data_IF_697990758747
#
_entry.id   IF_697990758747
#
_cell.length_a   1.000
_cell.length_b   1.000
_cell.length_c   1.000
_cell.angle_alpha   90.00
_cell.angle_beta   90.00
_cell.angle_gamma   90.00
#
_symmetry.space_group_name_H-M   'P 1'
#
loop_
_entity.id
_entity.type
_entity.pdbx_description
1 polymer ?
#
# COMPACT_ATOMS: atom_id res chain seq x y z
N UNK A 1 22.59 -5.26 -3.95
CA UNK A 1 23.52 -6.70 -4.05
C UNK A 1 22.17 -7.45 -4.27
N UNK A 2 22.20 -7.93 -5.16
CA UNK A 2 20.87 -9.02 -5.69
C UNK A 2 21.15 -10.22 -4.77
N UNK A 3 20.13 -10.09 -4.03
CA UNK A 3 19.78 -11.43 -3.84
C UNK A 3 19.76 -12.51 -4.89
N UNK A 4 20.68 -13.53 -4.90
CA UNK A 4 20.56 -14.44 -5.82
C UNK A 4 19.81 -15.55 -4.97
N UNK A 5 18.80 -16.03 -5.81
CA UNK A 5 17.92 -17.02 -5.25
C UNK A 5 18.47 -18.18 -5.28
N UNK A 6 18.23 -18.98 -4.18
CA UNK A 6 18.71 -20.36 -3.60
C UNK A 6 18.88 -21.22 -4.33
N UNK A 7 19.94 -22.47 -4.44
CA UNK A 7 20.13 -22.93 -5.31
C UNK A 7 18.85 -24.07 -5.08
N UNK A 8 18.01 -23.82 -3.52
CA UNK A 8 16.64 -24.93 -3.76
C UNK A 8 15.86 -24.61 -3.24
N UNK A 9 14.68 -24.02 -3.43
CA UNK A 9 13.75 -23.40 -2.74
C UNK A 9 13.43 -23.71 -1.35
N UNK A 10 13.56 -23.19 -0.49
CA UNK A 10 12.81 -23.63 0.79
C UNK A 10 11.56 -24.06 0.97
N UNK A 11 11.16 -24.85 2.18
CA UNK A 11 9.56 -25.34 1.84
C UNK A 11 8.85 -23.70 2.53
N UNK A 12 8.16 -23.63 2.11
CA UNK A 12 6.98 -22.45 2.70
C UNK A 12 6.76 -22.48 3.46
N UNK A 13 6.53 -21.88 4.53
CA UNK A 13 6.08 -21.79 6.05
C UNK A 13 4.48 -21.59 5.92
N UNK A 14 3.54 -22.39 6.20
CA UNK A 14 2.00 -22.37 6.25
C UNK A 14 1.61 -21.38 7.46
N UNK A 15 2.62 -20.98 8.53
CA UNK A 15 2.17 -21.23 10.00
C UNK A 15 3.45 -20.60 10.46
N UNK A 16 3.42 -19.33 11.32
CA UNK A 16 4.67 -18.99 11.74
C UNK A 16 5.52 -19.49 12.71
N UNK A 17 4.90 -20.74 13.31
CA UNK A 17 5.53 -22.02 14.18
C UNK A 17 6.39 -22.90 13.35
N UNK A 18 6.03 -23.23 12.00
CA UNK A 18 6.85 -23.77 11.35
C UNK A 18 8.38 -23.15 10.71
N UNK A 19 8.44 -21.77 10.88
CA UNK A 19 9.44 -21.02 10.46
C UNK A 19 10.16 -21.59 12.07
N UNK A 20 10.98 -22.51 11.81
CA UNK A 20 12.22 -22.79 12.91
C UNK A 20 13.63 -22.22 12.80
N UNK A 21 14.35 -22.06 13.92
CA UNK A 21 15.54 -21.44 13.79
C UNK A 21 16.58 -22.48 12.93
N UNK A 22 16.87 -23.26 12.46
CA UNK A 22 17.65 -23.76 11.39
C UNK A 22 17.04 -23.83 9.84
N UNK A 23 15.37 -23.31 9.46
CA UNK A 23 14.83 -22.72 8.68
C UNK A 23 15.60 -21.22 7.92
N UNK A 24 14.90 -20.42 9.31
CA UNK A 24 15.09 -19.49 9.66
C UNK A 24 16.92 -19.18 8.87
N UNK A 25 18.22 -19.84 9.67
CA UNK A 25 19.19 -19.32 9.53
C UNK A 25 19.66 -19.99 7.95
N UNK A 26 19.20 -20.75 7.34
CA UNK A 26 19.03 -21.31 5.73
C UNK A 26 18.81 -20.19 4.86
N UNK A 27 17.41 -19.40 5.44
CA UNK A 27 16.79 -18.63 4.99
C UNK A 27 17.58 -17.07 4.79
N UNK A 28 18.19 -16.50 6.02
CA UNK A 28 19.11 -15.49 6.18
C UNK A 28 20.38 -16.19 5.33
N UNK A 29 21.25 -16.96 5.74
CA UNK A 29 22.38 -17.76 4.92
C UNK A 29 22.40 -17.29 3.44
N UNK A 30 20.93 -17.94 2.94
CA UNK A 30 20.88 -17.96 1.28
C UNK A 30 20.80 -15.87 0.79
N UNK A 31 19.99 -15.48 1.30
CA UNK A 31 20.14 -13.85 1.22
C UNK A 31 21.10 -13.20 1.33
N UNK A 32 22.17 -13.87 2.37
CA UNK A 32 23.61 -13.54 2.44
C UNK A 32 23.52 -12.46 3.99
N UNK A 33 22.68 -12.30 4.92
CA UNK A 33 22.02 -11.63 5.68
C UNK A 33 22.42 -11.61 7.31
N UNK A 34 23.22 -13.45 7.13
CA UNK A 34 24.34 -14.07 7.74
C UNK A 34 25.09 -14.65 7.53
N UNK A 35 26.29 -14.19 7.79
CA UNK A 35 27.43 -15.63 7.06
C UNK A 35 27.57 -16.83 7.19
N UNK A 36 27.46 -17.84 6.49
CA UNK A 36 27.40 -19.45 6.87
C UNK A 36 27.92 -19.72 7.89
N UNK A 37 28.73 -19.62 8.69
CA UNK A 37 29.07 -20.09 10.01
C UNK A 37 28.29 -19.30 11.39
N UNK A 38 27.22 -18.74 10.95
CA UNK A 38 26.27 -17.85 11.69
C UNK A 38 25.00 -18.63 11.82
N UNK A 39 24.67 -18.69 12.95
CA UNK A 39 23.06 -19.75 12.70
C UNK A 39 22.40 -19.08 13.88
N UNK A 40 21.28 -19.26 13.99
CA UNK A 40 20.11 -18.67 14.80
C UNK A 40 20.22 -19.88 16.28
N UNK A 41 20.96 -19.28 17.05
CA UNK A 41 20.70 -20.00 18.30
C UNK A 41 19.21 -20.23 18.68
N UNK A 42 18.47 -18.86 18.37
CA UNK A 42 17.09 -19.27 19.22
C UNK A 42 16.11 -18.48 18.66
N UNK A 43 15.27 -19.00 19.08
CA UNK A 43 13.78 -18.36 17.74
C UNK A 43 12.43 -18.13 18.94
N UNK A 44 11.79 -17.18 19.14
CA UNK A 44 10.79 -16.90 19.34
C UNK A 44 9.61 -16.13 18.46
N UNK A 45 8.51 -16.69 18.29
CA UNK A 45 7.47 -15.78 17.93
C UNK A 45 6.43 -14.87 19.01
N UNK A 46 6.30 -14.01 18.17
CA UNK A 46 5.41 -12.94 19.12
C UNK A 46 4.30 -12.70 18.33
N UNK A 47 2.71 -12.13 18.35
CA UNK A 47 1.88 -12.14 17.71
C UNK A 47 2.44 -10.26 17.15
N UNK A 48 2.16 -10.33 16.11
CA UNK A 48 1.78 -8.45 15.82
C UNK A 48 1.13 -8.14 14.98
N UNK A 49 0.58 -6.91 15.45
CA UNK A 49 -0.94 -6.20 15.17
C UNK A 49 -2.05 -7.43 15.53
N UNK A 50 -2.53 -7.72 16.40
CA UNK A 50 -3.90 -8.51 16.33
C UNK A 50 -3.38 -10.01 15.75
N UNK A 51 -2.53 -10.27 15.03
CA UNK A 51 -2.12 -11.54 14.36
C UNK A 51 -2.48 -12.18 13.21
N UNK A 52 -3.60 -11.12 12.77
CA UNK A 52 -4.47 -11.41 11.32
C UNK A 52 -4.36 -9.83 11.22
N UNK A 53 -3.66 -10.23 9.54
CA UNK A 53 -4.12 -8.85 8.13
C UNK A 53 -5.36 -9.38 7.92
N UNK A 54 -5.50 -8.82 7.19
CA UNK A 54 -6.85 -9.12 5.95
C UNK A 54 -6.81 -10.07 5.18
N UNK A 55 -5.35 -10.23 4.90
CA UNK A 55 -4.65 -10.96 3.26
C UNK A 55 -3.43 -11.79 3.58
N UNK A 56 -2.79 -11.30 5.34
CA UNK A 56 -1.60 -12.18 5.92
C UNK A 56 -1.81 -12.44 6.89
N UNK A 57 -1.54 -13.41 7.38
CA UNK A 57 -0.69 -13.29 9.17
C UNK A 57 0.83 -12.89 9.29
N UNK A 58 0.73 -12.08 10.08
CA UNK A 58 2.06 -11.58 10.37
C UNK A 58 2.45 -12.17 11.69
N UNK A 59 3.39 -12.52 11.98
CA UNK A 59 4.43 -12.46 13.39
C UNK A 59 5.56 -11.98 13.72
N UNK A 60 5.99 -11.63 14.78
CA UNK A 60 7.56 -10.94 14.95
C UNK A 60 8.33 -12.31 15.43
N UNK A 61 9.32 -12.41 15.01
CA UNK A 61 10.80 -13.10 14.87
C UNK A 61 11.68 -12.40 15.86
N UNK A 62 11.86 -13.04 17.05
CA UNK A 62 12.51 -12.57 18.10
C UNK A 62 13.60 -13.42 18.35
N UNK A 63 15.14 -13.25 17.80
CA UNK A 63 15.94 -14.05 17.47
C UNK A 63 17.89 -14.07 18.57
N UNK A 64 18.21 -14.85 18.76
CA UNK A 64 19.62 -14.71 19.18
C UNK A 64 20.58 -15.53 18.25
N UNK A 65 21.74 -14.99 17.94
CA UNK A 65 22.57 -15.84 17.25
C UNK A 65 24.03 -16.41 17.72
N UNK A 66 24.19 -17.80 16.92
CA UNK A 66 25.42 -17.81 17.06
C UNK A 66 26.69 -17.23 17.88
N UNK A 67 26.97 -16.56 17.16
CA UNK A 67 27.90 -15.09 17.16
C UNK A 67 27.25 -14.33 17.60
N UNK A 68 27.92 -13.13 18.74
CA UNK A 68 26.92 -12.15 19.37
C UNK A 68 27.54 -10.94 18.38
N UNK A 69 28.60 -11.13 18.02
CA UNK A 69 29.26 -9.86 16.71
C UNK A 69 28.88 -9.49 15.52
N UNK A 70 27.49 -10.23 15.08
CA UNK A 70 26.95 -9.99 14.16
C UNK A 70 26.17 -8.68 14.19
N UNK A 71 26.18 -8.47 13.12
CA UNK A 71 25.09 -6.83 12.60
C UNK A 71 23.84 -7.40 12.41
N UNK A 72 23.52 -8.28 12.32
CA UNK A 72 22.28 -8.64 11.72
C UNK A 72 21.08 -8.13 12.86
N UNK A 73 19.86 -8.43 12.14
CA UNK A 73 18.72 -8.00 13.36
C UNK A 73 18.69 -8.99 13.83
N UNK A 74 18.20 -9.02 14.90
CA UNK A 74 18.04 -9.58 16.46
C UNK A 74 16.03 -9.34 16.36
N UNK A 75 15.74 -8.87 15.47
CA UNK A 75 13.86 -8.19 15.72
C UNK A 75 13.59 -8.14 14.22
N UNK A 76 12.73 -9.17 13.69
CA UNK A 76 12.28 -9.34 12.26
C UNK A 76 10.34 -9.37 12.02
N UNK A 77 10.19 -8.82 10.80
CA UNK A 77 8.84 -9.37 10.50
C UNK A 77 8.40 -10.61 9.64
N UNK A 78 7.60 -12.21 10.28
CA UNK A 78 7.48 -12.53 9.14
C UNK A 78 5.44 -12.20 8.68
N UNK A 79 6.02 -12.59 7.29
CA UNK A 79 4.40 -12.26 6.70
C UNK A 79 4.52 -13.45 5.68
N UNK A 80 2.98 -14.30 6.27
CA UNK A 80 2.81 -15.26 5.25
C UNK A 80 2.04 -15.25 4.09
N UNK A 81 0.90 -16.37 4.20
CA UNK A 81 -0.37 -15.81 2.94
C UNK A 81 -1.52 -16.32 4.54
N UNK A 82 -2.69 -15.07 4.66
CA UNK A 82 -3.70 -15.74 5.36
C UNK A 82 -4.26 -16.68 5.34
N UNK A 83 -4.51 -17.64 6.85
CA UNK A 83 -4.99 -19.14 6.79
C UNK A 83 -6.43 -18.67 6.57
N UNK A 84 -7.40 -17.80 6.11
CA UNK A 84 -8.36 -17.58 5.47
C UNK A 84 -8.81 -17.93 4.41
N UNK A 85 -9.77 -19.07 3.46
CA UNK A 85 -9.93 -19.75 2.25
C UNK A 85 -10.65 -18.07 1.34
N UNK A 86 -11.03 -17.40 1.84
CA UNK A 86 -11.75 -16.75 0.93
C UNK A 86 -11.19 -15.34 1.14
N UNK A 87 -10.01 -15.19 2.20
CA UNK A 87 -9.49 -14.19 1.86
C UNK A 87 -8.11 -14.26 0.88
N UNK A 88 -7.70 -15.37 0.63
CA UNK A 88 -6.75 -16.05 0.38
C UNK A 88 -6.84 -16.32 -0.85
N UNK A 89 -8.28 -16.36 -1.65
CA UNK A 89 -8.60 -16.39 -3.13
C UNK A 89 -8.76 -15.34 -3.66
N UNK A 90 -9.16 -14.18 -2.84
CA UNK A 90 -9.24 -12.54 -3.06
C UNK A 90 -7.59 -12.32 -3.74
N UNK A 91 -6.98 -12.59 -2.70
CA UNK A 91 -5.09 -12.32 -2.51
C UNK A 91 -4.77 -12.49 -3.75
N UNK A 92 -4.98 -13.83 -3.73
CA UNK A 92 -4.59 -14.62 -5.52
C UNK A 92 -4.81 -14.07 -6.77
N UNK A 93 -6.54 -13.95 -6.29
CA UNK A 93 -7.00 -13.30 -7.75
C UNK A 93 -6.66 -11.70 -8.13
N UNK A 94 -6.18 -11.26 -7.02
CA UNK A 94 -5.77 -9.96 -7.67
C UNK A 94 -4.02 -9.43 -7.29
N UNK A 95 -3.68 -10.66 -7.44
CA UNK A 95 -2.06 -11.03 -7.44
C UNK A 95 -1.38 -9.92 -6.19
N UNK A 96 -1.85 -9.70 -5.11
CA UNK A 96 -1.32 -9.08 -3.93
C UNK A 96 -0.28 -9.95 -3.80
N UNK A 97 0.04 -11.00 -3.01
CA UNK A 97 1.54 -12.16 -2.70
C UNK A 97 2.55 -11.63 -3.74
N UNK A 98 1.87 -11.77 -4.98
CA UNK A 98 2.93 -11.36 -5.92
C UNK A 98 3.61 -10.19 -6.18
N UNK A 99 2.63 -8.90 -6.02
CA UNK A 99 3.41 -7.62 -6.48
C UNK A 99 4.45 -7.06 -4.67
N UNK A 100 4.06 -7.37 -3.46
CA UNK A 100 4.84 -7.50 -2.40
C UNK A 100 6.17 -7.99 -2.19
N UNK A 101 6.43 -9.46 -3.36
CA UNK A 101 7.49 -10.22 -3.08
C UNK A 101 8.57 -9.82 -4.05
N UNK A 102 7.60 -9.94 -5.29
CA UNK A 102 8.66 -9.24 -6.50
C UNK A 102 8.98 -7.61 -6.41
N UNK A 103 8.30 -6.48 -5.69
CA UNK A 103 9.36 -5.79 -5.03
C UNK A 103 10.16 -5.85 -4.32
N UNK A 104 10.40 -6.62 -3.66
CA UNK A 104 11.71 -6.42 -2.80
C UNK A 104 12.71 -7.68 -3.81
N UNK A 105 12.23 -8.47 -5.08
CA UNK A 105 13.40 -8.85 -5.57
C UNK A 105 13.57 -8.40 -6.92
N UNK A 106 12.48 -7.43 -6.92
CA UNK A 106 13.05 -6.70 -8.53
C UNK A 106 13.12 -4.95 -8.94
N UNK A 107 12.27 -4.47 -7.73
CA UNK A 107 12.01 -3.29 -7.72
C UNK A 107 12.93 -2.31 -6.80
N UNK A 108 12.73 -2.82 -5.58
CA UNK A 108 13.02 -1.74 -4.12
C UNK A 108 14.68 -1.16 -4.15
N UNK A 109 15.39 -2.38 -4.57
CA UNK A 109 16.90 -1.66 -4.91
C UNK A 109 16.87 -0.47 -6.13
N UNK A 110 15.83 -0.39 -7.03
CA UNK A 110 16.02 0.86 -8.12
C UNK A 110 14.86 2.17 -7.66
N UNK A 111 13.99 1.62 -6.68
CA UNK A 111 12.72 2.54 -6.37
C UNK A 111 14.29 3.91 -4.93
N UNK A 112 13.92 5.12 -5.09
CA UNK A 112 14.45 5.82 -4.19
C UNK A 112 13.83 6.23 -3.05
N UNK A 113 13.04 5.23 -2.45
CA UNK A 113 12.18 5.41 -1.31
C UNK A 113 12.93 5.35 0.02
N UNK A 114 12.71 5.99 1.30
CA UNK A 114 12.96 4.82 2.63
C UNK A 114 11.70 3.93 2.46
N UNK A 115 12.39 2.62 2.01
CA UNK A 115 11.61 1.16 2.72
C UNK A 115 12.01 0.52 3.51
N UNK A 116 11.44 0.11 4.35
CA UNK A 116 11.66 -1.23 5.03
C UNK A 116 12.44 -2.68 3.90
N UNK A 117 13.68 -3.07 5.20
CA UNK A 117 14.47 -3.49 4.50
C UNK A 117 14.59 -5.29 4.06
N UNK A 118 14.26 -6.05 3.24
CA UNK A 118 13.75 -7.71 2.59
C UNK A 118 15.20 -8.40 3.48
N UNK A 119 14.74 -9.13 4.08
CA UNK A 119 16.01 -10.51 4.59
C UNK A 119 15.87 -11.48 3.73
N UNK A 120 14.67 -11.96 3.61
CA UNK A 120 14.15 -13.09 2.57
C UNK A 120 13.06 -12.91 1.85
N UNK A 121 12.88 -13.26 0.69
CA UNK A 121 11.23 -13.19 0.24
C UNK A 121 11.22 -14.46 -1.26
N UNK A 122 10.50 -15.49 -0.71
CA UNK A 122 10.63 -16.48 -1.85
C UNK A 122 8.79 -16.31 -1.77
N UNK A 123 8.50 -17.32 -3.28
CA UNK A 123 7.07 -17.31 -3.67
C UNK A 123 7.18 -18.67 -4.53
N UNK A 124 5.80 -19.26 -4.48
CA UNK A 124 5.38 -20.00 -5.80
C UNK A 124 4.29 -19.33 -5.76
N UNK A 125 4.08 -19.20 -6.56
CA UNK A 125 2.56 -18.55 -8.13
C UNK A 125 1.64 -19.70 -8.35
N UNK A 126 1.91 -20.64 -8.43
CA UNK A 126 1.12 -21.87 -8.59
C UNK A 126 0.62 -22.44 -7.48
N UNK A 127 1.16 -22.39 -6.26
CA UNK A 127 0.53 -23.24 -4.93
C UNK A 127 0.21 -21.84 -4.18
N UNK A 128 0.17 -20.43 -5.00
CA UNK A 128 -0.05 -19.32 -4.01
C UNK A 128 0.61 -18.88 -2.62
N UNK A 129 1.51 -19.57 -2.58
CA UNK A 129 2.93 -19.66 -1.64
C UNK A 129 3.52 -18.90 -1.42
N UNK A 130 4.07 -17.39 -0.19
CA UNK A 130 5.01 -16.87 -0.26
C UNK A 130 5.29 -16.66 1.45
N UNK A 131 6.51 -16.68 1.21
CA UNK A 131 7.17 -16.13 2.72
C UNK A 131 8.26 -14.57 2.29
N UNK A 132 7.60 -13.73 3.41
CA UNK A 132 8.58 -12.42 3.13
C UNK A 132 9.02 -12.44 5.00
N UNK A 133 10.65 -11.79 5.16
CA UNK A 133 11.08 -11.35 5.85
C UNK A 133 11.10 -10.03 6.04
N UNK A 134 10.81 -9.35 6.77
CA UNK A 134 11.75 -7.90 6.73
C UNK A 134 12.24 -7.29 8.11
N UNK A 135 13.13 -6.40 7.97
CA UNK A 135 12.89 -5.37 9.12
C UNK A 135 12.08 -5.36 10.04
N UNK A 136 12.50 -5.29 11.32
CA UNK A 136 11.33 -4.58 12.41
C UNK A 136 11.39 -3.26 12.67
N UNK A 137 11.12 -2.33 12.25
CA UNK A 137 10.99 -0.52 12.53
C UNK A 137 10.65 -0.48 13.78
N UNK A 138 11.67 -0.65 14.48
CA UNK A 138 11.28 -0.39 15.70
C UNK A 138 12.17 1.12 16.33
N UNK A 139 12.65 1.71 15.61
CA UNK A 139 13.00 3.69 15.59
C UNK A 139 12.05 4.44 15.37
N UNK A 140 10.92 4.16 14.82
CA UNK A 140 9.88 4.92 14.00
C UNK A 140 8.47 4.46 14.68
N UNK A 141 7.38 5.22 14.49
CA UNK A 141 6.07 4.70 14.92
C UNK A 141 5.44 4.98 13.55
N UNK A 142 4.35 4.05 13.56
CA UNK A 142 3.65 3.98 12.40
C UNK A 142 2.20 5.14 12.58
N UNK A 143 2.10 5.77 11.62
CA UNK A 143 1.31 6.68 11.24
C UNK A 143 -0.41 6.66 11.99
N UNK A 144 -1.13 7.51 12.74
CA UNK A 144 -1.97 7.38 13.04
C UNK A 144 -3.19 7.40 12.08
N UNK A 145 -3.72 6.38 11.34
CA UNK A 145 -5.10 6.66 10.81
C UNK A 145 -6.24 7.45 11.04
N UNK A 146 -6.76 7.10 12.49
CA UNK A 146 -7.77 7.56 12.99
C UNK A 146 -7.65 8.99 12.84
N UNK A 147 -7.03 9.33 13.94
CA UNK A 147 -6.53 10.74 13.89
C UNK A 147 -6.40 11.89 13.11
N UNK A 148 -5.43 11.44 11.54
CA UNK A 148 -5.06 11.71 10.64
C UNK A 148 -3.96 11.98 10.22
N UNK A 149 -3.22 12.63 9.59
CA UNK A 149 -1.65 13.05 9.30
C UNK A 149 -1.91 14.67 9.70
N UNK A 150 -0.98 14.89 10.60
CA UNK A 150 -0.06 16.04 10.50
C UNK A 150 0.95 16.64 9.56
N UNK A 151 0.74 18.14 9.47
CA UNK A 151 1.07 18.64 7.90
C UNK A 151 2.63 17.86 7.43
N UNK A 152 3.32 18.40 8.56
CA UNK A 152 4.63 17.62 8.19
C UNK A 152 4.25 16.29 8.01
N UNK A 153 3.87 15.29 8.29
CA UNK A 153 3.84 13.98 8.04
C UNK A 153 3.44 13.98 6.36
N UNK A 154 2.37 14.73 6.09
CA UNK A 154 1.53 14.35 4.56
C UNK A 154 2.78 15.47 3.92
N UNK A 155 3.18 16.80 3.77
CA UNK A 155 4.42 17.38 3.16
C UNK A 155 5.54 16.10 3.36
N UNK A 156 6.26 15.42 4.19
CA UNK A 156 7.13 14.41 4.30
C UNK A 156 6.67 12.89 3.55
N UNK A 157 5.80 12.54 3.50
CA UNK A 157 5.10 11.47 2.58
C UNK A 157 5.06 12.25 0.92
N UNK A 158 4.47 13.02 0.70
CA UNK A 158 4.56 14.09 -0.35
C UNK A 158 5.80 13.73 -1.41
N UNK A 159 6.86 14.12 -0.72
CA UNK A 159 8.38 14.63 -1.37
C UNK A 159 8.78 13.30 -1.63
N UNK A 160 8.41 12.25 -0.62
CA UNK A 160 9.33 10.84 -1.11
C UNK A 160 8.40 10.29 -2.26
N UNK A 161 6.99 10.33 -2.45
CA UNK A 161 6.43 9.44 -3.33
C UNK A 161 6.75 10.66 -4.45
N UNK A 162 7.07 11.79 -4.44
CA UNK A 162 7.51 12.55 -5.93
C UNK A 162 8.77 12.30 -6.04
N UNK A 163 9.74 11.60 -5.25
CA UNK A 163 10.93 11.06 -6.24
C UNK A 163 10.77 9.59 -6.83
N UNK A 164 9.88 9.18 -5.85
CA UNK A 164 9.56 7.66 -6.37
C UNK A 164 8.99 7.96 -7.87
N UNK A 165 7.51 8.56 -8.11
CA UNK A 165 7.48 8.55 -9.33
C UNK A 165 8.20 8.85 -10.38
N UNK A 166 8.79 9.73 -9.71
CA UNK A 166 10.12 10.77 -10.76
C UNK A 166 10.92 9.29 -11.51
N UNK A 167 11.47 8.86 -10.07
CA UNK A 167 12.35 7.32 -10.76
C UNK A 167 11.70 6.66 -11.76
N UNK A 168 10.65 6.55 -11.74
CA UNK A 168 9.66 5.52 -12.71
C UNK A 168 8.82 5.88 -13.53
N UNK A 169 8.86 7.12 -13.49
CA UNK A 169 7.84 8.25 -14.66
C UNK A 169 8.25 7.78 -16.23
N UNK A 170 7.09 7.31 -16.86
CA UNK A 170 6.86 6.84 -18.12
C UNK A 170 8.68 5.94 -18.33
N UNK A 171 8.92 4.88 -17.11
CA UNK A 171 10.12 4.03 -17.49
C UNK A 171 9.43 3.06 -18.07
N UNK A 172 10.38 2.61 -19.34
CA UNK A 172 10.01 1.46 -19.85
C UNK A 172 10.28 0.44 -19.74
N UNK A 173 10.66 -0.01 -18.42
CA UNK A 173 10.71 -1.33 -17.84
C UNK A 173 9.38 -1.96 -17.27
N UNK A 174 8.30 -0.81 -17.00
CA UNK A 174 7.24 -0.68 -16.52
C UNK A 174 6.46 -1.76 -17.47
N UNK A 175 6.54 -2.34 -18.63
CA UNK A 175 5.76 -2.92 -19.71
C UNK A 175 6.57 -4.05 -19.55
N UNK A 176 7.49 -4.58 -19.00
CA UNK A 176 8.01 -6.07 -18.86
C UNK A 176 7.91 -6.13 -18.07
N UNK A 177 7.07 -5.61 -16.62
CA UNK A 177 6.59 -6.50 -15.29
C UNK A 177 5.04 -6.75 -15.60
N UNK A 178 4.83 -8.16 -15.93
CA UNK A 178 3.51 -8.87 -16.29
C UNK A 178 2.74 -9.22 -15.47
N UNK A 179 3.80 -9.07 -13.92
CA UNK A 179 2.80 -8.90 -12.43
C UNK A 179 2.47 -7.62 -12.03
N UNK A 180 2.92 -6.62 -12.12
CA UNK A 180 2.29 -5.65 -12.47
C UNK A 180 1.22 -5.01 -13.00
N UNK A 181 -0.17 -4.52 -12.82
CA UNK A 181 -1.25 -4.57 -13.25
C UNK A 181 -1.55 -2.85 -13.52
N UNK A 182 -2.24 -2.59 -14.01
CA UNK A 182 -2.95 -1.41 -14.42
C UNK A 182 -4.41 -1.39 -13.85
N UNK A 183 -4.55 -0.27 -14.10
CA UNK A 183 -6.23 0.34 -12.81
C UNK A 183 -7.38 -0.67 -13.91
N UNK A 184 -7.29 -0.68 -14.83
CA UNK A 184 -7.91 -1.13 -15.92
C UNK A 184 -7.72 -2.73 -16.24
N UNK A 185 -6.75 -3.23 -15.74
CA UNK A 185 -6.38 -4.86 -15.90
C UNK A 185 -7.60 -5.38 -15.55
N UNK A 186 -7.93 -6.44 -16.34
CA UNK A 186 -9.47 -7.52 -16.26
C UNK A 186 -9.64 -7.71 -15.03
N UNK A 187 -9.10 -8.49 -14.43
CA UNK A 187 -9.26 -8.69 -12.95
C UNK A 187 -9.89 -7.64 -12.02
N UNK A 188 -9.13 -6.43 -12.40
CA UNK A 188 -9.55 -5.12 -12.06
C UNK A 188 -11.40 -4.91 -12.54
N UNK A 189 -11.11 -5.30 -13.85
CA UNK A 189 -12.54 -4.48 -14.27
C UNK A 189 -13.45 -5.65 -13.69
N UNK A 190 -13.34 -6.74 -13.93
CA UNK A 190 -14.56 -7.43 -13.13
C UNK A 190 -14.55 -7.92 -11.51
N UNK A 191 -14.02 -6.90 -10.77
CA UNK A 191 -13.81 -7.14 -9.34
C UNK A 191 -14.54 -5.85 -8.66
N UNK A 192 -13.66 -4.02 -9.22
CA UNK A 192 -13.94 -3.42 -8.39
C UNK A 192 -15.50 -2.45 -8.97
N UNK A 193 -15.73 -2.68 -10.19
CA UNK A 193 -17.04 -1.55 -9.96
C UNK A 193 -18.12 -2.19 -9.54
N UNK A 194 -18.04 -3.90 -9.42
CA UNK A 194 -18.79 -4.27 -8.60
C UNK A 194 -18.79 -4.06 -7.13
N UNK A 195 -17.99 -3.85 -6.58
CA UNK A 195 -18.00 -3.08 -5.20
C UNK A 195 -18.60 -2.24 -5.03
N UNK A 196 -17.99 -0.77 -5.61
CA UNK A 196 -18.83 0.17 -5.59
C UNK A 196 -20.38 0.21 -5.63
N UNK A 197 -20.74 -0.23 -6.62
CA UNK A 197 -22.30 -0.43 -6.95
C UNK A 197 -23.08 -1.61 -5.73
N UNK A 198 -22.56 -2.58 -5.49
CA UNK A 198 -22.66 -3.52 -3.96
C UNK A 198 -23.06 -2.55 -2.97
N UNK A 199 -22.03 -1.58 -2.64
CA UNK A 199 -21.94 -0.27 -1.73
C UNK A 199 -22.91 0.55 -1.66
N UNK A 200 -23.73 1.24 -2.80
CA UNK A 200 -24.61 1.94 -3.16
C UNK A 200 -26.08 1.87 -2.19
N UNK A 201 -26.46 0.57 -2.41
CA UNK A 201 -27.75 1.01 -1.18
C UNK A 201 -27.72 1.11 -0.07
N UNK A 202 -27.08 0.63 0.83
CA UNK A 202 -26.29 0.63 1.93
C UNK A 202 -25.86 2.08 1.76
N UNK A 203 -25.24 3.10 1.46
CA UNK A 203 -24.64 4.44 1.57
C UNK A 203 -26.04 5.19 1.31
N UNK A 204 -26.87 4.91 0.35
CA UNK A 204 -27.80 5.87 0.22
C UNK A 204 -28.90 5.43 1.07
N UNK A 205 -29.40 4.52 2.14
CA UNK A 205 -30.14 4.62 3.05
C UNK A 205 -29.54 4.71 4.56
N UNK A 206 -28.11 5.09 4.59
CA UNK A 206 -27.89 4.44 5.93
C UNK A 206 -26.38 5.95 5.97
N UNK A 207 -26.18 6.73 5.07
CA UNK A 207 -25.07 7.72 4.91
C UNK A 207 -25.29 8.55 4.98
N UNK A 208 -26.53 9.28 4.02
CA UNK A 208 -26.54 10.58 3.74
C UNK A 208 -26.37 11.77 5.08
N UNK A 209 -26.82 10.90 6.39
CA UNK A 209 -26.60 11.96 7.53
C UNK A 209 -25.41 12.61 7.92
N UNK A 210 -24.31 11.55 7.00
CA UNK A 210 -22.80 12.20 7.63
C UNK A 210 -22.35 12.52 5.79
N UNK A 211 -22.51 12.02 4.95
CA UNK A 211 -21.39 12.41 3.44
C UNK A 211 -22.48 13.49 3.17
N UNK A 212 -23.61 13.95 3.28
CA UNK A 212 -24.27 15.04 2.20
C UNK A 212 -25.48 14.43 1.14
N UNK A 213 -26.31 14.89 0.42
CA UNK A 213 -26.61 14.31 -0.48
C UNK A 213 -26.14 14.55 -1.97
N UNK A 214 -25.14 15.09 -2.10
CA UNK A 214 -24.60 15.72 -2.95
C UNK A 214 -23.33 14.65 -3.28
N UNK A 215 -22.52 14.25 -1.93
CA UNK A 215 -21.59 13.38 -2.35
C UNK A 215 -22.16 12.02 -2.62
N UNK A 216 -23.27 11.51 -1.91
CA UNK A 216 -24.19 10.28 -2.44
C UNK A 216 -24.49 10.20 -3.96
N UNK A 217 -25.23 11.50 -4.17
CA UNK A 217 -25.34 11.82 -5.98
C UNK A 217 -24.02 11.51 -6.64
N UNK A 218 -23.17 11.97 -6.03
CA UNK A 218 -22.08 11.89 -7.13
C UNK A 218 -21.27 10.33 -7.23
N UNK A 219 -21.65 9.79 -6.15
CA UNK A 219 -21.05 8.28 -5.99
C UNK A 219 -22.30 7.67 -6.66
N UNK A 220 -23.39 7.73 -6.67
CA UNK A 220 -24.42 6.97 -7.82
C UNK A 220 -24.05 7.25 -9.40
N UNK A 221 -23.04 8.37 -9.62
CA UNK A 221 -22.65 8.44 -10.73
C UNK A 221 -21.47 8.41 -11.60
N UNK A 222 -20.85 8.07 -10.03
CA UNK A 222 -19.23 7.31 -10.27
C UNK A 222 -19.55 5.67 -10.20
N UNK A 223 -20.82 5.36 -9.62
CA UNK A 223 -20.99 3.66 -9.88
C UNK A 223 -21.20 3.70 -11.01
N UNK A 224 -21.90 4.04 -11.81
CA UNK A 224 -22.45 4.10 -13.39
C UNK A 224 -21.63 3.99 -14.27
N UNK A 225 -20.69 4.96 -14.42
CA UNK A 225 -19.47 5.14 -15.13
C UNK A 225 -17.83 4.75 -14.45
N UNK A 226 -18.02 3.51 -13.70
CA UNK A 226 -16.61 3.02 -13.09
C UNK A 226 -15.53 2.50 -13.78
N UNK A 227 -16.11 1.67 -15.00
CA UNK A 227 -15.09 1.28 -16.34
C UNK A 227 -14.50 2.46 -16.67
N UNK A 228 -15.03 3.75 -17.41
CA UNK A 228 -14.70 4.49 -17.88
C UNK A 228 -13.32 5.20 -17.25
N UNK A 229 -14.35 5.64 -15.85
CA UNK A 229 -12.89 6.42 -14.58
C UNK A 229 -11.75 5.33 -14.90
N UNK A 230 -11.84 3.80 -14.51
CA UNK A 230 -10.82 3.47 -14.83
C UNK A 230 -9.87 3.28 -16.01
N UNK A 231 -10.55 3.41 -17.23
CA UNK A 231 -9.45 3.24 -18.86
C UNK A 231 -9.22 4.35 -18.39
N UNK A 232 -9.88 5.60 -18.20
CA UNK A 232 -9.16 7.02 -18.42
C UNK A 232 -8.09 7.43 -17.24
N UNK A 233 -8.15 6.85 -16.07
CA UNK A 233 -7.17 6.76 -14.86
C UNK A 233 -5.74 5.80 -15.34
N UNK A 234 -5.97 4.83 -16.27
CA UNK A 234 -5.06 3.77 -16.95
C UNK A 234 -4.48 4.57 -18.32
N UNK A 235 -5.08 5.31 -18.98
CA UNK A 235 -4.90 6.08 -20.24
C UNK A 235 -4.01 7.40 -19.48
N UNK A 236 -3.34 7.73 -18.29
CA UNK A 236 -3.23 9.04 -17.73
C UNK A 236 -1.55 8.23 -18.08
N UNK A 237 -0.80 9.26 -18.01
CA UNK A 237 0.75 9.42 -17.38
C UNK A 237 1.15 8.15 -16.50
N UNK A 238 2.38 7.32 -16.30
CA UNK A 238 2.71 6.35 -16.08
C UNK A 238 3.77 6.64 -15.32
N UNK A 239 3.61 5.81 -13.80
CA UNK A 239 4.85 5.74 -12.83
C UNK A 239 4.78 4.39 -12.29
N UNK A 240 5.53 3.88 -10.78
CA UNK A 240 5.16 2.62 -10.34
C UNK A 240 4.80 3.72 -9.15
N UNK A 241 3.81 3.31 -9.02
CA UNK A 241 2.73 3.73 -7.49
C UNK A 241 2.42 2.71 -6.22
N UNK A 242 2.39 3.27 -5.23
CA UNK A 242 2.15 2.14 -3.90
C UNK A 242 0.94 1.64 -3.91
N UNK A 243 0.11 2.03 -4.21
CA UNK A 243 -1.23 2.00 -4.46
C UNK A 243 -2.10 1.80 -3.23
N UNK A 244 -1.39 2.37 -1.99
CA UNK A 244 -1.95 2.02 -0.83
C UNK A 244 -0.77 2.76 0.26
N UNK A 245 -0.91 4.21 -0.02
CA UNK A 245 -0.44 5.28 0.99
C UNK A 245 -1.17 5.98 1.65
N UNK A 246 -1.40 5.15 2.67
CA UNK A 246 -2.21 5.68 3.72
C UNK A 246 -1.58 5.25 5.28
N UNK A 247 -1.74 6.57 6.50
CA UNK A 247 -0.53 6.35 7.43
C UNK A 247 -0.47 5.01 8.16
N UNK A 248 -0.87 4.10 8.59
CA UNK A 248 -1.07 2.84 9.24
C UNK A 248 0.19 1.92 8.28
N UNK A 249 0.62 2.55 6.35
CA UNK A 249 1.73 1.86 5.91
C UNK A 249 3.02 2.92 5.98
N UNK A 250 2.91 3.87 6.80
CA UNK A 250 3.81 5.13 6.83
C UNK A 250 4.36 4.83 7.99
N UNK A 251 6.24 4.80 8.88
CA UNK A 251 6.23 5.20 9.76
C UNK A 251 7.38 6.46 9.70
N UNK A 252 6.97 6.95 11.01
CA UNK A 252 7.44 8.91 11.41
C UNK A 252 8.07 8.55 12.50
N UNK A 253 9.89 9.57 12.58
CA UNK A 253 9.77 9.93 13.93
C UNK A 253 8.88 11.39 14.56
N UNK A 254 9.21 11.82 15.80
CA UNK A 254 8.23 12.52 16.39
C UNK A 254 8.51 14.24 15.20
N UNK A 255 8.78 13.99 14.68
CA UNK A 255 8.89 15.58 13.36
C UNK A 255 8.72 15.28 12.06
N UNK A 256 8.69 14.08 11.89
CA UNK A 256 8.18 13.61 10.31
C UNK A 256 9.68 13.82 9.41
N UNK A 257 11.03 14.01 10.25
CA UNK A 257 12.42 14.24 9.31
C UNK A 257 12.66 12.92 8.89
N UNK A 258 12.19 12.13 9.60
CA UNK A 258 12.79 10.65 8.99
C UNK A 258 11.38 9.69 8.65
N UNK A 259 11.34 9.21 7.88
CA UNK A 259 10.09 8.05 7.15
C UNK A 259 10.51 6.81 6.80
N UNK A 260 9.69 5.86 6.76
CA UNK A 260 9.45 4.59 6.13
C UNK A 260 8.45 4.20 5.78
N UNK A 261 8.83 3.61 4.55
CA UNK A 261 7.56 3.14 3.64
C UNK A 261 7.10 1.02 3.78
N UNK A 262 6.23 0.97 4.74
CA UNK A 262 5.70 -0.73 4.26
C UNK A 262 4.72 -1.03 3.28
N UNK A 263 4.41 -2.09 3.21
CA UNK A 263 3.56 -3.05 2.76
C UNK A 263 3.34 -2.69 1.39
N UNK A 264 4.16 -3.35 0.46
CA UNK A 264 3.89 -3.08 -0.84
C UNK A 264 2.87 -3.88 -2.02
N UNK A 265 1.89 -4.98 -1.24
CA UNK A 265 0.75 -5.27 -1.50
C UNK A 265 -0.03 -4.43 -2.80
N UNK A 266 0.04 -3.30 -3.02
CA UNK A 266 -1.34 -2.92 -4.09
C UNK A 266 -0.13 -2.10 -5.10
N UNK A 267 0.71 -2.58 -5.02
CA UNK A 267 1.46 -1.48 -6.33
C UNK A 267 1.11 -1.61 -7.87
N UNK A 268 0.94 -0.58 -8.01
CA UNK A 268 0.21 -0.58 -9.48
C UNK A 268 1.16 0.35 -11.38
N UNK A 269 0.57 -0.16 -11.87
CA UNK A 269 1.21 1.24 -13.03
C UNK A 269 0.15 2.05 -13.23
N UNK A 270 0.29 3.61 -12.58
CA UNK A 270 -0.80 4.34 -12.76
C UNK A 270 -0.34 5.60 -12.44
N UNK A 271 -1.25 6.32 -12.55
CA UNK A 271 -0.53 7.76 -12.43
C UNK A 271 -0.49 8.27 -11.32
N UNK A 272 0.59 9.30 -11.06
CA UNK A 272 1.05 9.71 -9.97
C UNK A 272 -0.28 10.40 -9.17
N UNK A 273 -1.07 10.83 -9.37
CA UNK A 273 -2.35 11.55 -8.71
C UNK A 273 -2.60 10.30 -7.95
N UNK A 274 -2.71 9.58 -8.36
CA UNK A 274 -3.57 8.43 -7.34
C UNK A 274 -2.76 7.64 -6.06
N UNK A 275 -1.42 7.73 -5.97
CA UNK A 275 -1.26 8.06 -4.54
C UNK A 275 -1.28 9.09 -4.13
N UNK A 276 -0.84 10.33 -4.13
CA UNK A 276 -1.30 11.58 -4.03
C UNK A 276 -3.03 11.88 -3.06
N UNK A 277 -3.59 11.41 -4.21
CA UNK A 277 -5.01 11.10 -3.53
C UNK A 277 -5.56 10.17 -2.35
N UNK A 278 -4.79 9.31 -2.88
CA UNK A 278 -4.77 7.70 -1.45
C UNK A 278 -4.45 8.41 -0.39
N UNK A 279 -3.35 9.07 -0.55
CA UNK A 279 -2.67 9.31 1.11
C UNK A 279 -4.13 11.00 1.71
N UNK A 280 -3.89 11.68 0.47
CA UNK A 280 -4.95 12.67 1.07
C UNK A 280 -6.16 12.04 1.58
N UNK A 281 -7.19 11.75 1.20
CA UNK A 281 -7.93 11.38 0.81
C UNK A 281 -8.68 10.32 2.19
N UNK A 282 -7.29 9.69 2.48
CA UNK A 282 -7.40 8.47 3.84
C UNK A 282 -6.90 8.91 5.40
N UNK A 283 -6.31 10.05 4.94
CA UNK A 283 -5.43 10.82 5.88
C UNK A 283 -5.34 11.62 6.63
N UNK A 284 -6.11 12.87 5.54
CA UNK A 284 -6.43 14.21 5.89
C UNK A 284 -8.29 14.90 6.22
N UNK A 285 -8.13 15.19 7.55
CA UNK A 285 -8.92 16.02 7.44
C UNK A 285 -9.37 17.13 6.89
N UNK A 286 -11.17 17.33 6.62
CA UNK A 286 -11.58 18.35 5.85
C UNK A 286 -11.17 19.64 6.01
N UNK A 287 -11.53 20.14 7.30
CA UNK A 287 -10.79 21.63 7.61
C UNK A 287 -9.32 21.37 7.09
N UNK A 288 -8.35 20.66 7.62
CA UNK A 288 -6.81 20.38 6.51
C UNK A 288 -6.69 20.56 5.27
N UNK A 289 -7.14 19.73 4.52
CA UNK A 289 -7.71 20.31 3.50
C UNK A 289 -7.95 21.39 3.04
N UNK A 290 -9.51 21.93 3.79
CA UNK A 290 -9.39 23.28 3.42
C UNK A 290 -8.13 24.68 3.30
N UNK A 291 -7.65 24.29 4.27
CA UNK A 291 -6.52 25.22 4.43
C UNK A 291 -5.07 25.35 3.63
N UNK A 292 -4.98 23.90 3.51
CA UNK A 292 -3.58 22.94 3.04
C UNK A 292 -3.92 22.39 1.92
N UNK A 293 -5.14 22.18 1.32
CA UNK A 293 -4.92 20.90 0.16
C UNK A 293 -4.24 21.32 -1.09
N UNK A 294 -4.06 22.46 -1.34
CA UNK A 294 -3.88 22.94 -2.92
C UNK A 294 -2.66 23.42 -2.88
N UNK A 295 -2.11 23.27 -1.26
CA UNK A 295 -0.56 24.05 -1.38
C UNK A 295 0.22 23.00 -1.22
N UNK A 296 -0.39 21.55 -0.67
CA UNK A 296 -0.08 20.18 -0.52
C UNK A 296 0.27 19.81 -2.02
N UNK A 297 -0.78 19.51 -2.93
CA UNK A 297 -0.76 19.68 -4.42
C UNK A 297 0.33 20.13 -5.04
N UNK A 298 0.32 21.59 -5.38
CA UNK A 298 2.02 22.29 -5.88
C UNK A 298 2.79 21.85 -5.07
N UNK A 299 3.23 22.08 -3.51
CA UNK A 299 4.15 20.66 -3.23
C UNK A 299 5.01 20.02 -3.46
N UNK A 300 4.01 19.19 -4.27
CA UNK A 300 4.19 17.46 -4.43
C UNK A 300 4.27 17.63 -6.10
N UNK A 301 3.83 18.44 -6.59
CA UNK A 301 4.18 18.62 -8.18
C UNK A 301 5.11 19.86 -8.50
N UNK A 302 5.77 20.31 -7.47
CA UNK A 302 7.12 20.78 -7.85
C UNK A 302 7.98 20.10 -7.50
N UNK A 303 7.84 19.19 -6.24
CA UNK A 303 8.96 18.46 -5.87
C UNK A 303 9.16 17.30 -7.42
N UNK A 304 8.30 16.69 -8.19
CA UNK A 304 7.72 16.00 -9.05
C UNK A 304 8.89 16.89 -9.97
N UNK A 305 8.37 18.11 -10.51
CA UNK A 305 9.53 19.05 -11.53
C UNK A 305 10.63 18.80 -11.00
N UNK A 306 11.26 18.83 -10.08
CA UNK A 306 12.55 19.15 -9.37
C UNK A 306 13.48 17.83 -9.18
N UNK A 307 12.93 16.76 -9.64
CA UNK A 307 13.34 15.65 -9.54
C UNK A 307 13.01 14.91 -11.19
N UNK A 308 13.27 16.04 -11.92
CA UNK A 308 13.00 16.46 -13.58
C UNK A 308 12.25 15.82 -14.57
N UNK A 309 10.57 15.48 -13.84
CA UNK A 309 9.66 15.29 -14.43
C UNK A 309 8.69 16.68 -15.36
N UNK A 310 9.33 17.22 -16.32
CA UNK A 310 9.20 18.64 -16.60
C UNK A 310 7.86 18.63 -17.84
N UNK A 311 7.77 17.33 -18.33
CA UNK A 311 6.61 17.19 -19.58
C UNK A 311 5.10 17.32 -19.13
N UNK A 312 4.90 17.41 -17.57
CA UNK A 312 3.32 17.22 -16.94
C UNK A 312 2.93 18.95 -15.93
N UNK A 313 2.82 19.04 -16.82
CA UNK A 313 1.31 20.10 -16.23
C UNK A 313 0.94 20.33 -14.92
N UNK A 314 0.93 21.28 -13.81
CA UNK A 314 -0.17 21.18 -12.69
C UNK A 314 -1.31 21.06 -13.26
N UNK A 315 -1.91 21.87 -13.81
CA UNK A 315 -3.36 21.61 -14.51
C UNK A 315 -3.48 20.50 -15.39
N UNK A 316 -2.68 19.46 -15.49
CA UNK A 316 -2.62 18.05 -16.33
C UNK A 316 -3.15 17.07 -15.03
N UNK A 317 -1.78 17.56 -13.60
CA UNK A 317 -1.70 17.02 -12.90
C UNK A 317 -3.16 16.96 -11.64
N UNK A 318 -3.58 18.26 -11.75
CA UNK A 318 -5.45 18.18 -11.19
C UNK A 318 -6.40 17.54 -11.88
N UNK A 319 -6.51 17.38 -13.07
CA UNK A 319 -7.14 17.06 -13.66
C UNK A 319 -7.48 15.49 -13.60
N UNK A 320 -6.25 14.94 -13.41
CA UNK A 320 -5.83 13.60 -12.95
C UNK A 320 -6.01 13.51 -11.66
N UNK A 321 -5.90 14.52 -10.75
CA UNK A 321 -5.87 13.87 -9.63
C UNK A 321 -7.89 13.97 -8.80
N UNK A 322 -8.62 15.38 -9.85
CA UNK A 322 -10.00 15.09 -10.05
C UNK A 322 -10.43 13.59 -10.08
N UNK A 323 -9.83 12.96 -11.04
CA UNK A 323 -9.90 11.86 -11.95
C UNK A 323 -9.85 10.51 -10.78
N UNK A 324 -8.30 10.54 -9.85
CA UNK A 324 -8.47 9.95 -9.10
C UNK A 324 -9.56 10.03 -7.34
N UNK A 325 -10.01 11.39 -7.25
CA UNK A 325 -10.78 11.01 -6.35
C UNK A 325 -12.46 10.58 -6.59
N UNK A 326 -12.53 10.33 -7.84
CA UNK A 326 -13.88 9.94 -8.37
C UNK A 326 -13.41 8.25 -8.10
N UNK A 327 -12.26 8.07 -8.73
CA UNK A 327 -11.85 6.10 -8.48
C UNK A 327 -11.79 5.74 -7.22
N UNK A 328 -11.36 6.68 -6.27
CA UNK A 328 -10.95 6.07 -4.64
C UNK A 328 -12.13 5.83 -4.37
N UNK A 329 -13.06 6.74 -4.66
CA UNK A 329 -14.77 6.50 -3.75
C UNK A 329 -14.63 4.79 -3.20
N UNK A 330 -14.15 3.94 -3.94
CA UNK A 330 -14.73 2.51 -3.75
C UNK A 330 -14.47 1.80 -2.64
N UNK A 331 -12.60 2.59 -2.35
CA UNK A 331 -11.91 1.98 -1.36
C UNK A 331 -12.31 2.18 -0.29
N UNK A 332 -13.40 3.37 0.60
CA UNK A 332 -13.89 3.19 1.85
C UNK A 332 -15.16 2.52 1.81
N UNK A 333 -15.73 2.76 0.11
CA UNK A 333 -17.25 2.36 0.23
C UNK A 333 -17.22 0.63 0.23
N UNK A 334 -15.90 -0.17 0.10
CA UNK A 334 -16.16 -1.68 0.29
C UNK A 334 -16.15 -1.68 1.85
N UNK A 335 -15.60 -1.11 2.56
CA UNK A 335 -16.19 -1.53 4.42
C UNK A 335 -17.49 -1.13 4.74
N UNK A 336 -17.83 -0.77 3.85
CA UNK A 336 -20.02 -0.39 4.03
C UNK A 336 -20.60 -1.77 3.50
N UNK A 337 -20.03 -2.23 2.44
CA UNK A 337 -21.10 -3.26 2.23
C UNK A 337 -20.79 -4.93 1.97
N UNK A 338 -19.04 -5.22 2.80
CA UNK A 338 -19.05 -6.26 2.52
C UNK A 338 -17.77 -7.23 3.70
N UNK A 339 -16.50 -5.94 4.27
CA UNK A 339 -16.05 -6.12 4.88
C UNK A 339 -15.86 -6.17 6.58
N UNK A 340 -16.01 -7.08 7.22
CA UNK A 340 -16.34 -7.20 8.30
C UNK A 340 -14.74 -6.60 8.97
N UNK A 341 -15.11 -5.15 9.44
CA UNK A 341 -14.11 -4.62 10.16
C UNK A 341 -13.80 -4.35 11.52
N UNK A 342 -14.47 -5.68 12.39
CA UNK A 342 -14.38 -6.58 13.45
C UNK A 342 -14.32 -5.81 14.74
N UNK A 343 -13.39 -5.16 15.86
CA UNK A 343 -13.56 -4.09 16.75
C UNK A 343 -14.00 -2.77 16.33
N UNK A 344 -14.72 -2.27 17.37
CA UNK A 344 -15.11 -0.55 17.53
C UNK A 344 -14.15 0.16 16.72
N UNK A 345 -12.45 0.51 17.21
CA UNK A 345 -12.09 0.98 16.60
C UNK A 345 -11.34 0.71 14.78
N UNK A 346 -11.87 -0.62 14.57
CA UNK A 346 -12.18 -0.79 12.90
C UNK A 346 -13.09 -0.30 12.50
N UNK A 347 -14.36 -0.37 13.24
CA UNK A 347 -15.27 0.57 12.55
C UNK A 347 -15.18 2.00 12.66
N UNK A 348 -14.88 2.71 13.61
CA UNK A 348 -14.14 3.79 13.80
C UNK A 348 -13.35 4.07 12.08
N UNK A 349 -12.46 3.32 12.50
CA UNK A 349 -11.34 3.67 11.36
C UNK A 349 -12.43 3.60 10.36
N UNK A 350 -13.54 2.84 9.33
CA UNK A 350 -14.09 2.96 8.35
C UNK A 350 -15.04 4.30 8.31
N UNK A 351 -15.58 4.36 9.41
CA UNK A 351 -16.50 5.89 9.30
C UNK A 351 -15.29 6.97 9.24
N UNK A 352 -14.40 6.97 9.27
CA UNK A 352 -13.42 8.04 9.32
C UNK A 352 -12.86 8.00 7.82
N UNK A 353 -12.50 7.00 7.32
CA UNK A 353 -12.41 6.80 5.73
C UNK A 353 -13.44 6.89 4.68
N UNK A 354 -14.59 6.73 5.16
CA UNK A 354 -15.76 6.96 4.04
C UNK A 354 -15.82 8.40 4.54
N UNK A 355 -15.90 9.59 5.27
CA UNK A 355 -16.53 10.75 5.53
C UNK A 355 -14.88 11.05 5.02
N UNK A 356 -14.07 11.22 5.23
CA UNK A 356 -12.59 11.77 4.01
C UNK A 356 -12.78 11.59 3.07
N UNK A 357 -12.88 10.23 2.45
CA UNK A 357 -12.77 9.59 0.57
C UNK A 357 -14.23 10.26 0.66
N UNK A 358 -14.85 10.49 1.03
CA UNK A 358 -16.17 10.97 -0.43
C UNK A 358 -16.11 12.28 0.10
N UNK A 359 -16.06 12.94 1.09
CA UNK A 359 -15.71 14.52 1.28
C UNK A 359 -14.67 15.11 -0.14
N UNK A 360 -13.59 14.72 0.08
CA UNK A 360 -12.68 15.38 -0.94
C UNK A 360 -13.19 15.23 -2.55
N UNK A 361 -13.33 14.27 -3.41
CA UNK A 361 -14.40 14.36 -4.53
C UNK A 361 -15.22 15.61 -4.40
N UNK A 362 -15.89 16.02 -3.41
CA UNK A 362 -16.71 17.50 -3.82
C UNK A 362 -15.89 18.88 -3.54
N UNK A 363 -14.70 18.70 -2.27
CA UNK A 363 -13.92 19.11 -2.00
C UNK A 363 -13.13 20.17 -3.41
N UNK A 364 -12.60 19.02 -4.08
CA UNK A 364 -12.38 18.58 -5.72
C UNK A 364 -12.86 19.70 -6.38
N UNK A 365 -13.96 19.54 -6.39
CA UNK A 365 -15.15 19.56 -7.93
C UNK A 365 -14.59 18.43 -9.06
N UNK A 366 -14.73 17.10 -8.67
CA UNK A 366 -14.28 16.36 -9.44
C UNK A 366 -15.38 15.84 -9.92
N UNK A 367 -16.66 16.65 -9.80
CA UNK A 367 -17.42 15.97 -10.91
C UNK A 367 -17.45 16.61 -12.41
N UNK A 368 -16.68 17.68 -12.28
CA UNK A 368 -16.20 18.51 -13.68
C UNK A 368 -15.41 17.62 -14.60
N UNK A 369 -14.48 16.37 -14.01
CA UNK A 369 -14.08 15.86 -14.86
C UNK A 369 -14.54 14.10 -15.29
N UNK A 370 -16.20 14.07 -14.57
CA UNK A 370 -17.13 13.11 -14.57
C UNK A 370 -17.94 12.81 -16.11
#
# INVERSE_FOLDING_TARGET
>A
MNAQLPAKPLTRPATPKEVTATWLTKALQSSGVIPPDVEVASLRHEPLGGGTGVFGVLARLVVDYTETTTTAPTRMVLKIPTAAPENKNVALALGIYVRETYYFNELAARTPVPSVRCLYADMDIAAGEFVLIIDEVAHLTVGDQLNGATVPQLERTLKEIAKWHAAWWEHPDLDTFDWLPTNDSPIQLAVVPGIMRGAMPVIEADWIPRLGEEAVALGRDVADKFEEIMGRSSAAARTLCHGDVRLENVFFNADASDIMFIDFQMLVKGTPAQDVQYLLSSSMDPEVWDKEGMRLLELYHNELVAQGVTNYSFDTFWSEFQLQCLWAMVAPASTVGGFDMGDDKGKQLAERWMTRGWYLPIAANAREVL
#
